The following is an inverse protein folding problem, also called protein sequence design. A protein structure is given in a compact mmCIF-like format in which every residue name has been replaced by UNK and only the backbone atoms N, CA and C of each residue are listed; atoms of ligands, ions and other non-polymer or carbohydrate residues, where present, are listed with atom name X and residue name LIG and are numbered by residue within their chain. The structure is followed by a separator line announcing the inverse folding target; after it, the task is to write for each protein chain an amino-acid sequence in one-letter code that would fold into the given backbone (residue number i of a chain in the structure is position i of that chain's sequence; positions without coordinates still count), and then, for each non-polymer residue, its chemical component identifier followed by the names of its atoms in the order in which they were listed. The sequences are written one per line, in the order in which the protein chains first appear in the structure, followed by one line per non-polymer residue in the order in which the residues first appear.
data_IF_747817729320
#
_entry.id   IF_747817729320
#
_cell.length_a   1.000
_cell.length_b   1.000
_cell.length_c   1.000
_cell.angle_alpha   90.00
_cell.angle_beta   90.00
_cell.angle_gamma   90.00
#
_symmetry.space_group_name_H-M   'P 1'
#
loop_
_entity.id
_entity.type
_entity.pdbx_description
1 polymer ?
#
# COMPACT_ATOMS: atom_id res chain seq x y z
N UNK A 1 -3.28 12.94 6.41
CA UNK A 1 -2.64 11.76 5.62
C UNK A 1 -1.62 12.88 4.58
N UNK A 2 -0.44 12.21 4.40
CA UNK A 2 0.27 13.17 3.54
C UNK A 2 0.21 12.10 1.93
N UNK A 3 -0.69 12.70 0.95
CA UNK A 3 -0.81 12.02 -0.41
C UNK A 3 0.52 11.88 -0.64
N UNK A 4 1.48 12.68 -0.93
CA UNK A 4 2.95 12.19 -1.33
C UNK A 4 3.92 10.93 -0.74
N UNK A 5 3.27 10.59 0.65
CA UNK A 5 4.22 9.35 0.85
C UNK A 5 3.34 7.93 0.27
N UNK A 6 1.90 8.31 0.11
CA UNK A 6 0.84 7.36 -0.23
C UNK A 6 1.72 6.79 -1.66
N UNK A 7 1.49 7.92 -2.48
CA UNK A 7 2.32 8.10 -3.89
C UNK A 7 3.39 7.48 -3.97
N UNK A 8 4.23 7.73 -3.15
CA UNK A 8 5.90 7.34 -3.44
C UNK A 8 5.88 5.84 -3.03
N UNK A 9 5.01 5.09 -1.81
CA UNK A 9 4.99 3.59 -1.43
C UNK A 9 3.93 3.10 -2.63
N UNK A 10 2.96 3.68 -3.40
CA UNK A 10 2.57 2.98 -4.59
C UNK A 10 3.40 2.97 -5.85
N UNK A 11 4.51 4.19 -6.28
CA UNK A 11 5.24 3.84 -6.89
C UNK A 11 6.40 2.73 -6.67
N UNK A 12 7.09 2.63 -5.13
CA UNK A 12 7.56 1.48 -4.84
C UNK A 12 6.95 0.18 -5.01
N UNK A 13 5.81 -0.03 -5.24
CA UNK A 13 4.99 -1.02 -5.28
C UNK A 13 5.05 -1.80 -6.96
N UNK A 14 4.50 -0.65 -7.81
CA UNK A 14 4.59 -1.02 -8.94
C UNK A 14 5.92 -0.79 -9.71
N UNK A 15 7.40 -0.54 -8.59
CA UNK A 15 8.52 -0.93 -9.20
C UNK A 15 9.35 -2.23 -8.67
N UNK A 16 8.59 -2.50 -8.01
CA UNK A 16 9.08 -3.91 -7.36
C UNK A 16 8.81 -5.27 -7.63
N UNK A 17 9.68 -6.03 -8.00
CA UNK A 17 9.77 -7.46 -8.94
C UNK A 17 9.53 -8.50 -7.59
N UNK A 18 10.01 -8.27 -6.59
CA UNK A 18 9.52 -9.28 -5.39
C UNK A 18 8.37 -9.25 -4.62
N UNK A 19 7.58 -10.28 -4.04
CA UNK A 19 6.53 -9.78 -3.75
C UNK A 19 6.37 -9.02 -2.20
N UNK A 20 7.68 -9.57 -1.28
CA UNK A 20 8.23 -8.94 -0.36
C UNK A 20 8.32 -7.58 -0.26
N UNK A 21 8.99 -6.65 -1.13
CA UNK A 21 9.39 -5.49 -1.38
C UNK A 21 7.36 -4.91 -2.00
N UNK A 22 6.68 -5.39 -2.36
CA UNK A 22 5.57 -5.54 -3.04
C UNK A 22 4.73 -4.89 -1.61
N UNK A 23 4.51 -6.19 -0.56
CA UNK A 23 4.46 -6.50 0.91
C UNK A 23 4.61 -5.12 1.35
N UNK A 24 6.10 -4.65 1.85
CA UNK A 24 6.65 -4.30 2.72
C UNK A 24 6.24 -2.30 2.21
N UNK A 25 5.88 -1.86 0.86
CA UNK A 25 5.37 -0.89 0.20
C UNK A 25 3.49 -1.02 0.59
N UNK A 26 3.12 -1.85 0.38
CA UNK A 26 1.27 -1.58 1.06
C UNK A 26 1.67 -1.98 2.30
N UNK A 27 2.30 -2.39 3.60
CA UNK A 27 2.41 -2.18 4.96
C UNK A 27 2.62 -1.01 5.32
N UNK A 28 3.94 -0.23 4.37
CA UNK A 28 3.91 0.95 5.05
C UNK A 28 2.47 2.17 4.37
N UNK A 29 2.18 1.90 3.47
CA UNK A 29 1.15 2.33 3.15
C UNK A 29 -0.11 2.21 3.69
N UNK A 30 -0.44 0.95 4.27
CA UNK A 30 -1.56 0.79 4.95
C UNK A 30 -1.47 1.20 6.52
N UNK A 31 -0.29 1.18 7.16
CA UNK A 31 -0.06 1.99 8.39
C UNK A 31 -0.21 3.69 8.52
N UNK A 32 0.51 4.23 7.65
CA UNK A 32 0.05 5.28 7.24
C UNK A 32 -1.37 6.07 7.38
N UNK A 33 -2.06 5.32 6.54
CA UNK A 33 -3.31 5.67 6.35
C UNK A 33 -4.36 4.74 7.31
N UNK A 34 -3.76 4.31 8.05
CA UNK A 34 -4.46 3.69 9.73
C UNK A 34 -5.08 2.66 9.27
N UNK A 35 -5.04 1.64 8.37
CA UNK A 35 -5.65 0.49 8.05
C UNK A 35 -4.85 -0.42 8.39
N UNK A 36 -3.58 -0.45 9.07
CA UNK A 36 -2.63 -1.60 9.94
C UNK A 36 -2.68 -0.57 11.07
N UNK A 37 -2.69 -1.74 12.22
CA UNK A 37 -1.84 -1.31 13.49
C UNK A 37 -0.38 -1.42 13.24
N UNK A 38 0.68 -0.30 13.60
CA UNK A 38 1.83 -0.51 13.80
C UNK A 38 2.53 -1.34 14.81
N UNK A 39 1.42 -2.21 15.81
CA UNK A 39 1.65 -3.15 16.39
C UNK A 39 2.37 -4.40 15.78
N UNK A 40 3.42 -5.56 16.00
CA UNK A 40 4.29 -6.21 15.35
C UNK A 40 3.96 -6.56 13.71
N UNK A 41 4.43 -5.73 12.98
CA UNK A 41 4.64 -5.98 11.61
C UNK A 41 6.16 -6.45 11.17
N UNK A 42 6.39 -7.35 12.02
CA UNK A 42 8.27 -7.64 11.43
C UNK A 42 8.05 -8.10 9.88
N UNK A 43 8.51 -7.56 8.89
CA UNK A 43 8.20 -7.76 7.66
C UNK A 43 7.60 -8.83 6.89
N UNK A 44 6.37 -9.15 7.96
CA UNK A 44 5.53 -10.43 7.62
C UNK A 44 5.15 -10.23 6.48
N UNK A 45 4.85 -11.11 5.26
CA UNK A 45 4.31 -11.04 4.70
C UNK A 45 2.40 -10.84 4.57
N UNK A 46 1.87 -10.00 3.94
CA UNK A 46 0.18 -9.30 4.10
C UNK A 46 -0.44 -10.80 3.50
N UNK A 47 -1.32 -11.10 4.53
CA UNK A 47 -2.50 -12.01 3.98
C UNK A 47 -2.98 -11.67 2.84
N UNK A 48 -3.41 -12.51 2.29
CA UNK A 48 -4.04 -11.89 0.67
C UNK A 48 -5.35 -10.86 0.87
N UNK A 49 -5.90 -11.04 1.99
CA UNK A 49 -7.23 -10.06 2.57
C UNK A 49 -6.98 -8.88 2.94
N UNK A 50 -5.48 -8.84 3.84
CA UNK A 50 -5.07 -7.77 4.00
C UNK A 50 -4.55 -6.92 2.82
N UNK A 51 -4.05 -7.64 1.89
CA UNK A 51 -3.27 -6.61 0.88
C UNK A 51 -4.33 -6.23 -0.20
N UNK A 52 -5.39 -6.90 -0.68
CA UNK A 52 -6.86 -6.71 -1.35
C UNK A 52 -7.38 -5.39 -0.89
N UNK A 53 -7.69 -5.65 0.94
CA UNK A 53 -8.10 -4.12 1.49
C UNK A 53 -7.19 -3.25 1.72
N UNK A 54 -5.84 -3.20 1.23
CA UNK A 54 -4.76 -1.85 0.74
C UNK A 54 -5.09 -1.58 -0.27
N UNK A 55 -5.11 -2.44 -1.07
CA UNK A 55 -4.78 -2.01 -2.55
C UNK A 55 -6.15 -1.43 -2.84
N UNK A 56 -7.33 -2.07 -2.25
CA UNK A 56 -8.66 -0.92 -2.49
C UNK A 56 -8.82 0.39 -2.16
N UNK A 57 -8.59 0.16 -0.77
CA UNK A 57 -8.26 1.42 -0.28
C UNK A 57 -7.52 2.74 -1.15
N UNK A 58 -6.28 1.98 -1.36
CA UNK A 58 -5.03 3.17 -2.28
C UNK A 58 -5.86 3.18 -3.48
N UNK A 59 -6.52 2.18 -4.41
CA UNK A 59 -7.28 2.90 -5.40
C UNK A 59 -8.40 3.79 -5.33
N UNK A 60 -9.29 3.48 -4.58
CA UNK A 60 -10.35 4.44 -3.93
C UNK A 60 -9.86 5.72 -3.75
N UNK A 61 -8.01 5.82 -3.07
CA UNK A 61 -7.71 6.92 -2.45
C UNK A 61 -6.85 7.86 -4.06
N UNK A 62 -6.38 6.82 -4.95
CA UNK A 62 -6.28 7.47 -5.92
C UNK A 62 -7.15 7.89 -6.77
N UNK A 63 -8.35 7.45 -6.90
CA UNK A 63 -9.95 8.12 -7.66
C UNK A 63 -9.88 9.54 -7.17
N UNK A 64 -9.94 9.90 -5.81
CA UNK A 64 -10.41 10.89 -5.08
C UNK A 64 -9.98 11.82 -5.73
N UNK A 65 -8.49 11.78 -6.00
CA UNK A 65 -7.24 12.42 -5.75
C UNK A 65 -7.30 12.71 -7.74
N UNK A 66 -8.34 12.21 -8.09
CA UNK A 66 -7.87 12.41 -9.93
C UNK A 66 -7.26 11.83 -10.65
N UNK A 67 -6.65 10.52 -9.64
CA UNK A 67 -5.68 9.23 -10.72
C UNK A 67 -6.17 8.40 -10.76
N UNK A 68 -5.69 7.79 -11.76
CA UNK A 68 -5.97 6.32 -12.42
C UNK A 68 -4.88 5.57 -12.01
N UNK A 69 -4.78 4.69 -11.35
CA UNK A 69 -3.51 3.90 -10.93
C UNK A 69 -3.33 2.16 -11.24
N UNK A 70 -2.66 1.84 -11.90
CA UNK A 70 -2.65 0.09 -12.08
C UNK A 70 -1.33 -0.33 -11.21
N UNK A 71 -1.93 -1.24 -10.26
CA UNK A 71 -0.98 -2.59 -9.26
C UNK A 71 -0.85 -2.96 -10.35
N UNK A 72 0.47 -3.44 -10.65
CA UNK A 72 0.94 -4.85 -11.60
C UNK A 72 2.16 -5.97 -10.59
#
# INVERSE_FOLDING_TARGET
MNPNFVFNQIRRYNKATSQLYKDAALVAAGVHVGLLQKKNIPARQLTNEERKRILYFLDIFCQSQGITVTFK
#
